data_IF_199534321693
#
_entry.id   IF_199534321693
#
_cell.length_a   1.000
_cell.length_b   1.000
_cell.length_c   1.000
_cell.angle_alpha   90.00
_cell.angle_beta   90.00
_cell.angle_gamma   90.00
#
_symmetry.space_group_name_H-M   'P 1'
#
loop_
_entity.id
_entity.type
_entity.pdbx_description
1 polymer ?
#
# COMPACT_ATOMS: atom_id res chain seq x y z
N UNK A 1 -9.17 -14.10 13.49
CA UNK A 1 -8.61 -13.05 12.59
C UNK A 1 -9.56 -11.98 12.23
N UNK A 2 -8.66 -10.06 12.34
CA UNK A 2 -9.50 -9.23 12.54
C UNK A 2 -10.36 -9.37 11.14
N UNK A 3 -11.70 -8.89 11.53
CA UNK A 3 -12.13 -8.50 9.90
C UNK A 3 -11.27 -7.12 9.27
N UNK A 4 -11.05 -7.15 8.24
CA UNK A 4 -10.57 -5.75 7.30
C UNK A 4 -11.14 -4.41 8.08
N UNK A 5 -13.00 -4.29 8.39
CA UNK A 5 -13.04 -3.45 9.40
C UNK A 5 -12.27 -3.43 10.59
N UNK A 6 -12.06 -4.40 11.63
CA UNK A 6 -11.67 -3.92 12.56
C UNK A 6 -10.02 -3.74 12.54
N UNK A 7 -9.58 -3.91 11.51
CA UNK A 7 -8.06 -3.48 10.69
C UNK A 7 -7.89 -2.13 10.67
N UNK A 8 -8.97 -1.63 9.91
CA UNK A 8 -8.67 -0.48 9.71
C UNK A 8 -9.44 0.78 10.61
N UNK A 9 -10.20 0.05 11.59
CA UNK A 9 -10.85 1.36 12.44
C UNK A 9 -9.41 1.24 13.53
N UNK A 10 -8.75 -0.10 13.83
CA UNK A 10 -7.75 0.12 14.83
C UNK A 10 -6.57 1.14 14.43
N UNK A 11 -6.27 0.94 13.22
CA UNK A 11 -5.31 2.24 12.05
C UNK A 11 -5.85 3.50 12.24
N UNK A 12 -7.41 4.02 12.15
CA UNK A 12 -7.22 5.29 12.62
C UNK A 12 -7.42 5.55 13.87
N UNK A 13 -7.99 4.68 14.94
CA UNK A 13 -7.88 4.56 16.18
C UNK A 13 -6.19 4.89 17.00
N UNK A 14 -5.35 4.79 16.22
CA UNK A 14 -3.63 4.80 16.53
C UNK A 14 -3.42 6.57 15.95
N UNK A 15 -4.37 6.93 14.90
CA UNK A 15 -3.81 8.42 14.94
C UNK A 15 -3.64 9.54 15.46
N UNK A 16 -3.33 10.76 15.67
CA UNK A 16 -3.47 11.80 16.27
C UNK A 16 -5.09 12.25 16.41
N UNK A 17 -5.44 12.90 17.32
CA UNK A 17 -6.88 13.55 17.66
C UNK A 17 -6.96 14.69 16.54
N UNK A 18 -5.54 15.36 16.33
CA UNK A 18 -5.84 16.16 15.14
C UNK A 18 -5.19 16.16 13.58
N UNK A 19 -5.33 15.17 13.54
CA UNK A 19 -4.90 14.32 11.89
C UNK A 19 -6.36 14.94 11.02
N UNK A 20 -6.21 15.57 10.34
CA UNK A 20 -7.01 15.99 8.66
C UNK A 20 -7.43 15.04 8.60
N UNK A 21 -8.50 14.83 7.74
CA UNK A 21 -9.31 14.08 6.86
C UNK A 21 -8.43 13.60 5.67
N UNK A 22 -7.62 14.48 5.81
CA UNK A 22 -6.63 14.21 4.40
C UNK A 22 -5.47 13.07 4.80
N UNK A 23 -4.85 13.63 6.13
CA UNK A 23 -3.82 12.50 6.49
C UNK A 23 -4.30 11.43 6.58
N UNK A 24 -5.60 11.28 7.43
CA UNK A 24 -6.38 9.83 7.86
C UNK A 24 -6.83 9.39 6.29
N UNK A 25 -7.15 9.51 5.38
CA UNK A 25 -7.34 8.44 4.14
C UNK A 25 -6.10 8.21 3.21
N UNK A 26 -5.23 9.49 3.92
CA UNK A 26 -3.37 8.57 2.78
C UNK A 26 -3.12 7.76 3.61
N UNK A 27 -3.00 7.69 5.54
CA UNK A 27 -2.61 6.62 6.26
C UNK A 27 -3.46 5.16 5.65
N UNK A 28 -4.52 5.27 5.52
CA UNK A 28 -5.69 4.30 5.15
C UNK A 28 -5.31 3.82 3.54
N UNK A 29 -4.89 4.77 2.78
CA UNK A 29 -4.54 4.48 1.31
C UNK A 29 -3.32 3.57 1.30
N UNK A 30 -1.96 3.82 2.39
CA UNK A 30 -0.90 3.45 2.06
C UNK A 30 -0.90 2.55 2.93
N UNK A 31 -1.62 1.81 4.24
CA UNK A 31 -1.98 0.40 4.49
C UNK A 31 -2.66 -0.78 3.76
N UNK A 32 -3.60 -0.08 2.48
CA UNK A 32 -3.91 -1.26 1.81
C UNK A 32 -2.81 -1.10 0.47
N UNK A 33 -2.27 -0.29 0.03
CA UNK A 33 -0.71 -0.15 -0.74
C UNK A 33 -0.15 -1.34 -0.41
N UNK A 34 0.39 -1.12 0.85
CA UNK A 34 1.34 -2.45 1.28
C UNK A 34 0.67 -3.68 1.12
N UNK A 35 -0.76 -3.95 1.87
CA UNK A 35 -0.98 -5.40 2.09
C UNK A 35 -1.36 -6.12 0.23
N UNK A 36 -1.14 -4.98 -0.41
CA UNK A 36 -1.75 -5.44 -1.81
C UNK A 36 -0.12 -6.02 -2.45
N UNK A 37 1.05 -5.19 -2.04
CA UNK A 37 2.10 -5.57 -2.24
C UNK A 37 2.62 -6.55 -1.42
N UNK A 38 2.35 -7.06 -0.64
CA UNK A 38 2.68 -8.36 0.04
C UNK A 38 2.00 -9.45 -0.55
N UNK A 39 0.73 -9.04 -0.66
CA UNK A 39 0.04 -10.40 -1.72
C UNK A 39 0.52 -10.83 -2.78
N UNK A 40 1.31 -9.48 -3.55
CA UNK A 40 1.82 -9.48 -5.05
C UNK A 40 2.86 -10.42 -4.95
N UNK A 41 3.57 -10.18 -3.83
CA UNK A 41 5.11 -10.91 -3.26
C UNK A 41 4.76 -11.95 -2.96
N UNK A 42 4.16 -12.56 -2.22
CA UNK A 42 3.41 -14.26 -1.91
C UNK A 42 2.95 -14.78 -2.93
N UNK A 43 2.14 -14.23 -4.01
CA UNK A 43 1.87 -15.00 -4.98
C UNK A 43 2.70 -14.74 -6.00
N UNK A 44 4.30 -14.60 -5.90
CA UNK A 44 5.31 -14.64 -6.86
C UNK A 44 5.31 -13.29 -8.13
N UNK A 45 4.26 -12.71 -7.91
CA UNK A 45 4.03 -11.34 -9.15
C UNK A 45 5.30 -10.40 -8.79
N UNK A 46 5.97 -11.01 -8.40
CA UNK A 46 7.28 -9.69 -8.48
C UNK A 46 7.78 -9.12 -9.97
N UNK A 47 7.85 -8.26 -10.47
CA UNK A 47 8.65 -7.41 -10.91
C UNK A 47 10.38 -7.73 -11.14
N UNK A 48 10.87 -7.91 -12.07
CA UNK A 48 12.07 -7.56 -12.37
C UNK A 48 12.93 -6.09 -12.14
N UNK A 49 14.04 -6.20 -11.53
CA UNK A 49 14.41 -4.71 -11.79
C UNK A 49 14.40 -4.30 -12.67
N UNK A 50 15.16 -5.31 -13.66
CA UNK A 50 14.63 -4.22 -15.34
C UNK A 50 13.33 -3.66 -15.76
N UNK A 51 12.03 -4.12 -15.42
CA UNK A 51 10.77 -3.98 -16.17
C UNK A 51 10.54 -3.01 -14.96
N UNK A 52 10.93 -2.88 -13.14
CA UNK A 52 10.50 -1.86 -13.33
C UNK A 52 11.16 -0.61 -12.73
N UNK A 53 12.81 -0.73 -13.69
CA UNK A 53 13.73 0.41 -14.30
C UNK A 53 12.65 0.80 -15.38
N UNK A 54 12.00 0.23 -16.25
CA UNK A 54 11.09 0.92 -17.54
C UNK A 54 9.86 1.53 -17.18
N UNK A 55 9.67 1.15 -16.33
CA UNK A 55 8.19 1.60 -15.74
C UNK A 55 8.35 2.92 -15.22
N UNK A 56 9.55 3.35 -14.04
CA UNK A 56 10.04 4.30 -13.40
C UNK A 56 10.22 5.38 -15.13
N UNK A 57 10.73 5.11 -15.55
CA UNK A 57 11.16 5.81 -16.87
C UNK A 57 10.07 5.97 -17.91
N UNK A 58 8.88 5.35 -17.83
CA UNK A 58 7.56 5.67 -18.65
C UNK A 58 6.56 6.62 -17.99
N UNK A 59 7.04 6.73 -16.82
CA UNK A 59 5.83 7.45 -16.03
C UNK A 59 4.95 6.35 -15.68
N UNK A 60 4.93 4.97 -15.77
CA UNK A 60 4.06 4.60 -15.48
C UNK A 60 4.27 2.86 -14.24
N UNK A 61 4.57 3.87 -13.42
CA UNK A 61 4.20 3.17 -12.32
C UNK A 61 2.74 2.64 -11.78
N UNK A 62 2.51 1.60 -11.83
CA UNK A 62 1.67 0.99 -10.75
C UNK A 62 1.50 1.42 -9.43
N UNK A 63 0.81 2.09 -8.82
CA UNK A 63 1.00 2.46 -7.40
C UNK A 63 0.67 1.59 -6.43
N UNK A 64 1.09 0.00 -7.10
CA UNK A 64 1.24 -0.85 -5.74
C UNK A 64 1.45 -1.91 -5.98
N UNK A 65 2.50 -2.49 -6.96
CA UNK A 65 3.59 -3.73 -7.52
C UNK A 65 4.97 -2.93 -6.79
N UNK A 66 5.75 -3.58 -5.47
CA UNK A 66 6.72 -2.95 -5.04
C UNK A 66 7.53 -4.55 -4.76
N UNK A 67 8.63 -4.52 -5.55
CA UNK A 67 10.03 -5.20 -5.53
C UNK A 67 10.26 -6.60 -3.96
N UNK A 68 10.36 -7.29 -4.92
CA UNK A 68 10.94 -8.57 -4.54
C UNK A 68 12.69 -8.74 -4.72
#
# INVERSE_FOLDING_TARGET
MATAKEELTQLIQKQPDNSSPEEIVRELAFYVMVQRGLADSDARRTLSNEEMGRRIRSGNLPCAEVVG
#
